data_IF_257962968264
#
_entry.id   IF_257962968264
#
_cell.length_a   1.000
_cell.length_b   1.000
_cell.length_c   1.000
_cell.angle_alpha   90.00
_cell.angle_beta   90.00
_cell.angle_gamma   90.00
#
_symmetry.space_group_name_H-M   'P 1'
#
loop_
_entity.id
_entity.type
_entity.pdbx_description
1 polymer ?
#
# COMPACT_ATOMS: atom_id res chain seq x y z
N UNK A 1 15.33 -46.07 29.68
CA UNK A 1 15.26 -44.95 28.74
C UNK A 1 14.21 -44.30 28.52
N UNK A 2 13.50 -43.34 29.17
CA UNK A 2 12.48 -42.09 29.18
C UNK A 2 13.01 -40.95 28.20
N UNK A 3 12.84 -40.88 26.54
CA UNK A 3 13.39 -39.93 26.12
C UNK A 3 12.91 -39.72 25.20
N UNK A 4 11.18 -40.39 24.69
CA UNK A 4 11.12 -40.48 23.22
C UNK A 4 9.31 -40.12 23.31
N UNK A 5 8.50 -39.52 24.19
CA UNK A 5 7.16 -38.85 24.21
C UNK A 5 7.06 -37.57 24.95
N UNK A 6 8.32 -36.59 24.93
CA UNK A 6 8.26 -35.60 25.05
C UNK A 6 8.19 -34.15 24.26
N UNK A 7 8.96 -34.50 22.91
CA UNK A 7 8.68 -34.19 21.77
C UNK A 7 7.64 -34.96 20.99
N UNK A 8 7.01 -35.41 20.89
CA UNK A 8 5.36 -35.43 20.73
C UNK A 8 4.22 -34.50 20.76
N UNK A 9 4.49 -34.48 22.44
CA UNK A 9 3.00 -33.34 23.08
C UNK A 9 3.78 -32.19 22.74
N UNK A 10 4.84 -31.68 22.86
CA UNK A 10 5.37 -29.78 22.38
C UNK A 10 4.67 -29.83 20.81
N UNK A 11 5.12 -30.59 20.05
CA UNK A 11 4.51 -30.42 18.35
C UNK A 11 3.11 -30.62 17.97
N UNK A 12 2.78 -31.02 19.15
CA UNK A 12 0.91 -31.31 18.92
C UNK A 12 -0.12 -30.20 19.22
N UNK A 13 0.58 -28.88 19.88
CA UNK A 13 -0.05 -27.64 20.65
C UNK A 13 -0.20 -26.72 19.43
N UNK A 14 0.79 -26.35 18.64
CA UNK A 14 0.88 -25.43 18.05
C UNK A 14 0.75 -26.12 16.25
N UNK A 15 -0.87 -26.36 16.19
CA UNK A 15 -1.67 -25.97 14.91
C UNK A 15 -2.42 -24.56 16.11
N UNK A 16 -1.62 -24.11 15.48
CA UNK A 16 -2.43 -22.58 15.70
C UNK A 16 -2.97 -22.59 13.88
N UNK A 17 -4.43 -22.39 13.95
CA UNK A 17 -5.44 -22.29 12.89
C UNK A 17 -4.86 -21.25 12.12
N UNK A 18 -3.46 -21.04 11.56
CA UNK A 18 -2.91 -19.99 10.59
C UNK A 18 -4.29 -19.46 9.68
N UNK A 19 -4.25 -18.33 9.85
CA UNK A 19 -5.45 -17.42 8.98
C UNK A 19 -4.61 -17.79 7.66
N UNK A 20 -5.63 -17.39 7.24
CA UNK A 20 -5.55 -17.25 5.54
C UNK A 20 -4.03 -15.79 4.94
N UNK A 21 -4.72 -14.51 5.77
CA UNK A 21 -3.76 -13.88 6.15
C UNK A 21 -2.16 -14.10 6.48
N UNK A 22 -2.01 -14.98 7.51
CA UNK A 22 -0.95 -15.25 8.08
C UNK A 22 -0.14 -15.95 6.79
N UNK A 23 -0.63 -17.07 6.59
CA UNK A 23 -0.21 -17.56 5.20
C UNK A 23 0.46 -16.52 3.87
N UNK A 24 -0.66 -15.63 3.50
CA UNK A 24 -0.06 -14.77 2.80
C UNK A 24 1.31 -13.68 3.31
N UNK A 25 1.18 -13.38 4.10
CA UNK A 25 2.04 -12.56 4.89
C UNK A 25 3.35 -13.45 4.76
N UNK A 26 3.45 -14.77 5.28
CA UNK A 26 4.52 -15.48 5.06
C UNK A 26 5.25 -15.74 3.73
N UNK A 27 4.41 -16.21 3.15
CA UNK A 27 4.28 -16.30 1.28
C UNK A 27 5.53 -14.92 0.99
N UNK A 28 4.53 -13.88 1.29
CA UNK A 28 4.83 -12.38 0.51
C UNK A 28 6.69 -12.13 1.98
N UNK A 29 6.97 -12.87 2.70
CA UNK A 29 8.23 -12.47 3.49
C UNK A 29 8.89 -13.51 2.70
N UNK A 30 8.68 -14.72 3.13
CA UNK A 30 9.61 -15.76 2.17
C UNK A 30 10.39 -15.34 1.06
N UNK A 31 9.41 -14.83 -0.16
CA UNK A 31 9.69 -14.50 -1.63
C UNK A 31 10.39 -13.25 -1.94
N UNK A 32 9.61 -12.41 -1.09
CA UNK A 32 10.20 -10.73 -0.94
C UNK A 32 11.18 -10.21 -0.15
N UNK A 33 11.16 -10.91 1.12
CA UNK A 33 11.91 -9.95 2.32
C UNK A 33 13.21 -9.74 1.98
N UNK A 34 14.06 -9.48 1.39
CA UNK A 34 14.66 -8.30 0.76
C UNK A 34 14.64 -6.89 0.44
N UNK A 35 13.65 -7.01 -0.53
CA UNK A 35 13.05 -6.30 -1.34
C UNK A 35 11.97 -5.18 -0.31
N UNK A 36 11.09 -5.95 0.45
CA UNK A 36 10.70 -5.36 1.56
C UNK A 36 11.08 -5.00 2.69
N UNK A 37 12.42 -5.52 3.13
CA UNK A 37 13.50 -4.44 3.55
C UNK A 37 13.71 -3.54 3.37
N UNK A 38 14.58 -3.82 2.28
CA UNK A 38 15.16 -2.39 1.57
C UNK A 38 13.85 -1.59 1.39
N UNK A 39 13.10 -1.43 0.65
CA UNK A 39 11.84 -0.38 0.42
C UNK A 39 11.12 0.21 2.04
N UNK A 40 11.27 -0.82 2.96
CA UNK A 40 10.77 -0.26 4.25
C UNK A 40 11.75 0.67 4.92
N UNK A 41 13.19 0.33 4.52
CA UNK A 41 14.18 1.37 5.11
C UNK A 41 14.32 2.63 4.51
N UNK A 42 14.12 2.50 3.21
CA UNK A 42 13.34 4.67 2.57
C UNK A 42 11.68 4.69 3.08
N UNK A 43 11.34 4.00 3.40
CA UNK A 43 9.60 4.37 4.52
C UNK A 43 10.37 5.13 6.11
N UNK A 44 11.26 4.85 6.37
CA UNK A 44 12.14 5.13 7.60
C UNK A 44 12.03 6.32 7.25
N UNK A 45 12.87 7.44 5.98
CA UNK A 45 13.29 7.75 6.22
C UNK A 45 12.34 9.42 6.36
N UNK A 46 12.48 10.74 7.34
CA UNK A 46 11.37 11.04 7.64
C UNK A 46 10.88 12.49 6.43
N UNK A 47 10.51 12.13 5.48
CA UNK A 47 10.25 12.92 4.33
C UNK A 47 8.95 12.63 3.57
N UNK A 48 8.16 13.49 3.39
CA UNK A 48 7.14 12.82 2.31
C UNK A 48 7.25 12.66 1.13
N UNK A 49 7.67 13.16 0.63
CA UNK A 49 8.40 12.72 -0.41
C UNK A 49 9.04 11.51 -0.92
N UNK A 50 10.03 11.35 -0.17
CA UNK A 50 10.92 9.99 0.35
C UNK A 50 9.94 8.58 0.34
N UNK A 51 8.92 8.97 1.39
CA UNK A 51 7.66 8.35 1.61
C UNK A 51 7.24 7.56 -0.03
N UNK A 52 6.70 8.87 -0.36
CA UNK A 52 5.74 8.84 -1.42
C UNK A 52 6.87 7.71 -2.68
N UNK A 53 8.12 7.69 -3.10
CA UNK A 53 8.54 7.21 -3.75
C UNK A 53 9.22 5.70 -3.43
N UNK A 54 9.41 5.32 -1.64
CA UNK A 54 9.50 4.30 -0.90
C UNK A 54 7.82 3.75 -1.58
N UNK A 55 6.61 3.92 -0.99
CA UNK A 55 5.41 3.42 -1.51
C UNK A 55 5.46 2.88 -2.89
N UNK A 56 5.75 3.62 -3.86
CA UNK A 56 5.61 3.61 -5.45
C UNK A 56 6.37 2.17 -5.26
N UNK A 57 7.82 1.60 -5.06
CA UNK A 57 8.37 1.11 -5.31
C UNK A 57 7.65 0.11 -4.45
N UNK A 58 7.26 0.22 -2.88
CA UNK A 58 6.77 -1.16 -2.82
C UNK A 58 5.70 -2.01 -3.34
N UNK A 59 4.98 -0.61 -3.67
CA UNK A 59 3.52 -1.12 -4.37
C UNK A 59 4.02 -2.00 -5.32
N UNK A 60 4.75 -1.55 -6.17
CA UNK A 60 5.28 -2.37 -7.39
C UNK A 60 6.23 -3.74 -7.42
N UNK A 61 6.29 -4.20 -6.25
CA UNK A 61 7.36 -5.03 -6.11
C UNK A 61 6.39 -6.03 -5.15
N UNK A 62 5.11 -6.13 -4.94
CA UNK A 62 3.86 -6.76 -3.79
C UNK A 62 3.38 -7.46 -5.14
N UNK A 63 1.83 -6.98 -4.80
CA UNK A 63 1.19 -7.70 -6.18
C UNK A 63 0.97 -7.65 -7.14
N UNK A 64 0.99 -6.18 -7.50
CA UNK A 64 1.52 -5.36 -8.68
C UNK A 64 3.01 -6.44 -9.66
N UNK A 65 4.01 -6.56 -8.69
CA UNK A 65 5.07 -7.93 -9.49
C UNK A 65 4.58 -9.01 -9.85
N UNK A 66 3.48 -9.70 -8.89
CA UNK A 66 2.50 -10.81 -9.41
C UNK A 66 1.78 -10.84 -10.24
N UNK A 67 0.88 -9.84 -10.57
CA UNK A 67 0.29 -9.57 -11.94
C UNK A 67 0.84 -9.50 -13.13
N UNK A 68 2.01 -8.79 -12.98
CA UNK A 68 2.96 -8.30 -14.72
C UNK A 68 3.41 -9.69 -14.64
N UNK A 69 4.13 -10.46 -13.75
CA UNK A 69 4.81 -11.62 -14.52
C UNK A 69 3.78 -12.91 -14.24
N UNK A 70 2.37 -12.86 -14.09
CA UNK A 70 1.43 -13.79 -14.07
C UNK A 70 1.85 -14.79 -13.13
N UNK A 71 2.60 -14.50 -12.46
CA UNK A 71 2.96 -15.27 -10.93
C UNK A 71 1.39 -15.38 -10.06
N UNK A 72 0.34 -14.58 -10.33
CA UNK A 72 -1.04 -14.91 -10.10
C UNK A 72 -1.42 -15.54 -9.80
N UNK A 73 -1.02 -17.01 -11.29
CA UNK A 73 -1.70 -17.96 -11.68
C UNK A 73 -1.33 -19.08 -10.39
N UNK A 74 0.25 -18.81 -10.07
CA UNK A 74 0.58 -19.53 -8.61
C UNK A 74 0.05 -19.36 -7.31
N UNK A 75 -0.72 -17.74 -7.27
CA UNK A 75 -1.82 -17.78 -6.19
C UNK A 75 -3.10 -18.12 -6.17
N UNK A 76 -3.25 -18.52 -7.28
CA UNK A 76 -4.86 -19.43 -7.48
C UNK A 76 -4.07 -20.82 -7.16
N UNK A 77 -3.25 -21.59 -7.43
CA UNK A 77 -3.34 -22.60 -6.67
C UNK A 77 -3.45 -22.88 -5.10
N UNK A 78 -3.44 -21.48 -4.03
CA UNK A 78 -3.68 -21.59 -3.05
C UNK A 78 -5.05 -21.02 -2.92
N UNK A 79 -6.01 -21.50 -2.08
CA UNK A 79 -7.19 -21.44 -1.93
C UNK A 79 -7.60 -19.66 -1.54
N UNK A 80 -6.95 -18.82 -2.75
CA UNK A 80 -7.47 -17.21 -2.07
C UNK A 80 -8.20 -16.71 -3.24
N UNK A 81 -9.21 -16.02 -2.75
CA UNK A 81 -10.02 -14.90 -3.81
C UNK A 81 -9.28 -14.06 -4.24
N UNK A 82 -9.55 -13.05 -5.61
CA UNK A 82 -8.87 -12.05 -5.67
C UNK A 82 -9.67 -10.85 -4.97
N UNK A 83 -10.81 -10.89 -4.27
CA UNK A 83 -11.45 -10.20 -3.20
C UNK A 83 -10.17 -10.28 -1.72
N UNK A 84 -10.19 -11.50 -1.64
CA UNK A 84 -9.18 -11.38 -0.63
C UNK A 84 -7.67 -11.32 -0.39
N UNK A 85 -6.70 -11.60 -1.89
CA UNK A 85 -5.41 -11.23 -2.35
C UNK A 85 -5.28 -9.36 -2.41
N UNK A 86 -6.15 -8.85 -3.05
CA UNK A 86 -6.37 -7.85 -3.06
C UNK A 86 -5.90 -6.91 -1.62
N UNK A 87 -7.20 -7.45 -0.56
CA UNK A 87 -7.33 -6.43 0.71
C UNK A 87 -6.24 -7.34 1.70
N UNK A 88 -5.81 -8.38 1.63
CA UNK A 88 -4.87 -8.82 2.28
C UNK A 88 -2.83 -7.74 1.93
N UNK A 89 -2.89 -8.06 0.59
CA UNK A 89 -1.64 -6.84 0.26
C UNK A 89 -2.04 -5.50 0.55
N UNK A 90 -3.48 -4.68 0.54
CA UNK A 90 -3.67 -3.67 1.04
C UNK A 90 -3.19 -3.54 2.72
N UNK A 91 -3.90 -4.13 3.29
CA UNK A 91 -3.14 -4.16 4.60
C UNK A 91 -2.27 -4.81 5.21
N UNK A 92 -1.42 -5.27 4.60
CA UNK A 92 0.14 -5.21 4.87
C UNK A 92 0.61 -4.17 4.31
N UNK A 93 0.55 -3.60 3.25
CA UNK A 93 0.96 -2.29 3.25
C UNK A 93 0.97 -1.64 3.74
N UNK A 94 -0.59 -1.10 4.42
CA UNK A 94 -1.35 -0.12 5.66
C UNK A 94 -0.17 -0.53 7.01
N UNK A 95 0.09 -1.88 7.41
CA UNK A 95 0.97 -2.45 8.76
C UNK A 95 2.58 -1.66 8.72
N UNK A 96 2.94 -2.49 7.12
CA UNK A 96 4.17 -1.76 6.92
C UNK A 96 4.65 0.17 7.39
N UNK A 97 2.77 0.75 6.78
CA UNK A 97 2.98 2.36 6.67
C UNK A 97 3.16 2.68 8.50
N UNK A 98 1.94 2.05 8.92
CA UNK A 98 1.91 2.54 10.86
C UNK A 98 3.05 2.43 11.40
N UNK A 99 3.71 1.11 10.90
CA UNK A 99 5.34 0.73 11.84
C UNK A 99 6.18 1.66 11.40
N UNK A 100 6.80 2.32 10.22
CA UNK A 100 7.70 2.97 9.76
C UNK A 100 7.31 4.34 9.78
N UNK A 101 5.84 5.18 9.85
CA UNK A 101 5.42 6.32 10.81
C UNK A 101 5.84 6.45 12.19
N UNK A 102 5.92 5.40 12.94
CA UNK A 102 6.32 5.63 14.14
C UNK A 102 7.27 6.50 14.45
N UNK A 103 8.51 6.60 13.63
CA UNK A 103 9.47 6.73 13.58
C UNK A 103 9.43 8.55 13.20
N UNK A 104 8.77 9.32 12.58
CA UNK A 104 8.75 10.03 12.41
C UNK A 104 8.25 11.39 13.89
N UNK A 105 7.63 10.32 14.56
CA UNK A 105 7.07 11.08 15.82
C UNK A 105 8.11 11.66 16.15
N UNK A 106 9.52 10.52 16.59
CA UNK A 106 10.80 10.90 17.09
C UNK A 106 11.25 11.68 16.60
N UNK A 107 11.70 12.01 15.46
CA UNK A 107 12.54 12.51 14.49
C UNK A 107 12.09 14.43 14.73
N UNK A 108 10.83 14.17 14.59
CA UNK A 108 10.69 15.67 14.45
C UNK A 108 9.74 16.12 15.74
N UNK A 109 10.34 15.42 16.67
CA UNK A 109 9.39 16.10 18.06
C UNK A 109 7.95 16.31 17.97
N UNK A 110 6.83 15.51 17.18
CA UNK A 110 5.77 15.60 16.41
C UNK A 110 4.60 15.39 17.94
N UNK A 111 3.95 16.49 17.80
CA UNK A 111 2.17 15.93 18.72
C UNK A 111 1.58 14.64 18.40
N UNK A 112 0.83 14.37 19.38
CA UNK A 112 0.19 13.11 19.02
C UNK A 112 -0.50 13.09 17.90
N UNK A 113 -1.43 14.70 17.71
CA UNK A 113 -1.96 14.93 16.38
C UNK A 113 -1.42 15.35 15.41
N UNK A 114 -0.11 15.73 15.06
CA UNK A 114 0.54 15.84 14.45
C UNK A 114 1.00 14.69 13.43
N UNK A 115 1.35 13.46 14.71
CA UNK A 115 1.46 12.51 14.10
C UNK A 115 0.95 11.69 13.47
N UNK A 116 -0.68 11.47 14.24
CA UNK A 116 -1.59 11.27 13.36
C UNK A 116 -1.99 11.77 12.00
N UNK A 117 -2.06 13.13 11.90
CA UNK A 117 -1.90 13.53 10.75
C UNK A 117 -1.25 13.20 9.45
N UNK A 118 0.38 13.15 10.27
CA UNK A 118 1.46 12.38 9.29
C UNK A 118 1.19 11.41 8.67
N UNK A 119 0.43 10.15 9.50
CA UNK A 119 0.03 8.77 9.51
C UNK A 119 -1.16 9.36 8.23
N UNK A 120 -2.16 9.45 8.50
CA UNK A 120 -3.31 9.78 7.48
C UNK A 120 -2.89 10.15 6.13
N UNK A 121 -1.47 11.21 6.08
CA UNK A 121 -1.20 12.16 4.68
C UNK A 121 -0.21 10.52 3.74
N UNK A 122 0.36 9.69 4.82
CA UNK A 122 0.85 8.74 4.17
C UNK A 122 0.04 7.86 3.65
N UNK A 123 -1.03 7.37 4.20
CA UNK A 123 -2.17 6.78 3.84
C UNK A 123 -2.99 7.01 2.74
N UNK A 124 -3.37 7.83 2.66
CA UNK A 124 -3.76 8.71 1.18
C UNK A 124 -2.95 9.04 0.26
N UNK A 125 -1.81 8.84 0.52
CA UNK A 125 -1.02 8.48 -1.10
C UNK A 125 -0.38 6.70 -1.03
N UNK A 126 -0.56 6.06 -0.42
CA UNK A 126 -0.58 4.52 -0.23
C UNK A 126 -1.61 4.59 -1.07
N UNK A 127 -2.69 4.90 -0.68
CA UNK A 127 -4.47 4.75 -1.46
C UNK A 127 -4.44 4.65 -2.38
N UNK A 128 -4.04 6.02 -2.93
CA UNK A 128 -4.11 6.95 -4.37
C UNK A 128 -3.17 5.73 -5.20
N UNK A 129 -1.36 5.53 -4.79
CA UNK A 129 -0.41 4.96 -5.59
C UNK A 129 -0.87 3.51 -5.70
N UNK A 130 -1.10 2.84 -4.17
CA UNK A 130 -1.66 1.66 -4.86
C UNK A 130 -2.86 1.17 -6.05
N UNK A 131 -3.84 1.60 -5.42
CA UNK A 131 -5.00 1.84 -6.20
C UNK A 131 -4.26 2.25 -8.06
N UNK A 132 -4.24 3.23 -8.68
CA UNK A 132 -3.30 3.63 -9.78
C UNK A 132 -2.67 2.52 -10.12
N UNK A 133 -1.62 1.96 -9.46
CA UNK A 133 -1.11 0.79 -9.91
C UNK A 133 -1.27 -0.94 -10.16
N UNK A 134 -2.67 -0.72 -9.05
CA UNK A 134 -3.16 -2.02 -9.50
C UNK A 134 -4.37 -1.65 -10.88
N UNK A 135 -4.83 -0.88 -10.61
CA UNK A 135 -5.86 -0.71 -12.14
C UNK A 135 -4.72 -0.75 -12.95
N UNK A 136 -4.00 0.20 -13.73
CA UNK A 136 -2.69 -0.05 -15.11
C UNK A 136 -2.42 -1.37 -15.06
N UNK A 137 -2.17 -2.15 -14.34
CA UNK A 137 -1.75 -3.47 -13.97
C UNK A 137 -2.84 -4.38 -14.90
N UNK A 138 -3.49 -4.42 -13.92
CA UNK A 138 -4.82 -4.95 -14.22
C UNK A 138 -5.34 -4.58 -15.77
N UNK A 139 -5.10 -3.08 -16.28
CA UNK A 139 -5.67 -2.90 -17.60
C UNK A 139 -4.80 -3.63 -18.47
N UNK A 140 -3.44 -3.88 -18.34
CA UNK A 140 -2.16 -4.96 -18.70
C UNK A 140 -1.47 -3.94 -19.40
N UNK A 141 -0.96 -2.62 -18.53
CA UNK A 141 -0.04 -1.92 -18.67
C UNK A 141 0.69 -2.00 -17.56
N UNK A 142 2.42 -1.50 -17.72
CA UNK A 142 2.89 -1.48 -16.63
C UNK A 142 2.44 -0.61 -15.31
N UNK A 143 2.24 -0.77 -14.27
CA UNK A 143 1.62 -0.19 -12.93
C UNK A 143 2.66 0.83 -12.74
N UNK A 144 3.72 0.32 -12.53
CA UNK A 144 5.22 0.81 -11.98
C UNK A 144 5.24 1.99 -12.53
N UNK A 145 5.10 1.89 -14.05
CA UNK A 145 5.66 3.00 -14.67
C UNK A 145 4.39 4.32 -14.34
N UNK A 146 3.02 3.67 -14.85
CA UNK A 146 1.81 4.35 -14.50
C UNK A 146 1.88 4.99 -13.54
N UNK A 147 2.26 4.54 -12.39
CA UNK A 147 2.40 4.99 -11.19
C UNK A 147 2.89 6.38 -10.68
N UNK A 148 4.41 6.38 -11.38
CA UNK A 148 5.27 7.07 -11.11
C UNK A 148 4.82 8.10 -12.09
N UNK A 149 4.46 8.15 -13.18
CA UNK A 149 3.80 9.39 -14.36
C UNK A 149 2.75 9.92 -13.63
N UNK A 150 1.82 9.45 -12.94
CA UNK A 150 0.51 10.10 -12.39
C UNK A 150 1.04 10.58 -11.09
N UNK A 151 1.82 10.32 -10.06
CA UNK A 151 2.31 10.90 -9.00
C UNK A 151 2.85 12.07 -9.44
N UNK A 152 3.61 12.24 -10.57
CA UNK A 152 4.22 13.42 -10.61
C UNK A 152 3.07 14.43 -11.23
N UNK A 153 2.55 13.84 -12.32
CA UNK A 153 1.19 14.63 -12.48
C UNK A 153 0.10 15.17 -11.63
N UNK A 154 0.62 14.95 -10.24
CA UNK A 154 -0.95 14.85 -9.12
C UNK A 154 0.05 16.07 -8.60
N UNK A 155 1.12 15.95 -8.71
CA UNK A 155 2.29 17.10 -7.86
C UNK A 155 2.31 18.29 -8.40
N UNK A 156 2.32 18.26 -9.88
CA UNK A 156 2.46 19.22 -10.82
C UNK A 156 0.99 19.96 -10.54
N UNK A 157 -0.27 19.18 -10.98
CA UNK A 157 -1.42 19.89 -11.09
C UNK A 157 -2.17 20.33 -9.89
N UNK A 158 -1.23 19.95 -8.40
CA UNK A 158 -1.69 20.01 -7.18
C UNK A 158 -0.93 21.19 -7.02
N UNK A 159 0.29 21.84 -7.61
CA UNK A 159 1.09 22.82 -7.44
C UNK A 159 0.65 24.06 -8.33
N UNK A 160 0.24 23.57 -8.88
CA UNK A 160 -0.36 24.88 -9.47
C UNK A 160 -1.90 25.64 -9.33
N UNK A 161 -1.18 27.28 -9.18
CA UNK A 161 -1.78 28.17 -8.72
C UNK A 161 -2.10 28.09 -7.24
N UNK A 162 -3.21 28.77 -6.14
CA UNK A 162 -3.38 28.98 -5.02
C UNK A 162 -4.09 28.50 -4.08
N UNK A 163 -4.32 27.53 -3.21
CA UNK A 163 -5.05 26.39 -2.48
C UNK A 163 -5.88 27.73 -1.68
N UNK A 164 -6.16 29.01 -1.78
CA UNK A 164 -6.75 30.00 -1.11
C UNK A 164 -7.96 30.30 -1.61
N UNK A 165 -8.99 29.36 -1.19
CA UNK A 165 -10.53 29.87 -1.52
C UNK A 165 -10.81 30.72 -2.35
N UNK A 166 -10.21 32.49 -1.56
CA UNK A 166 -10.72 33.57 -1.91
C UNK A 166 -9.97 34.30 -2.80
N UNK A 167 -8.77 33.41 -3.49
CA UNK A 167 -7.59 33.92 -4.30
C UNK A 167 -8.51 33.77 -5.90
N UNK A 168 -7.61 34.41 -6.92
CA UNK A 168 -8.33 34.68 -8.41
C UNK A 168 -7.73 33.41 -8.94
N UNK A 169 -6.31 32.86 -8.38
CA UNK A 169 -5.81 31.60 -9.17
C UNK A 169 -6.19 30.09 -8.30
N UNK A 170 -7.35 30.88 -7.44
CA UNK A 170 -7.61 29.41 -6.73
C UNK A 170 -7.87 28.02 -7.41
N UNK A 171 -7.40 26.84 -7.42
CA UNK A 171 -6.85 25.54 -7.96
C UNK A 171 -7.80 24.50 -6.61
N UNK A 172 -8.79 24.35 -7.81
CA UNK A 172 -9.76 23.13 -6.77
C UNK A 172 -9.04 22.01 -6.73
N UNK A 173 -7.84 21.67 -7.96
CA UNK A 173 -7.68 20.43 -7.55
C UNK A 173 -6.32 20.06 -6.71
N UNK A 174 -5.64 21.00 -6.34
CA UNK A 174 -5.13 20.92 -4.82
C UNK A 174 -5.49 19.99 -3.32
N UNK A 175 -7.36 20.29 -3.60
CA UNK A 175 -7.85 20.07 -2.39
C UNK A 175 -8.17 18.55 -2.42
N UNK A 176 -8.28 18.20 -3.45
CA UNK A 176 -7.81 16.38 -3.96
C UNK A 176 -6.35 15.86 -3.87
N UNK A 177 -5.94 16.62 -4.57
CA UNK A 177 -4.77 15.69 -4.98
C UNK A 177 -3.98 14.62 -3.87
N UNK A 178 -3.49 13.67 -3.91
CA UNK A 178 -2.77 13.03 -2.79
C UNK A 178 -1.71 13.19 -2.59
N UNK A 179 -0.84 14.04 -3.72
CA UNK A 179 0.47 14.73 -3.13
C UNK A 179 0.34 15.87 -2.71
N UNK A 180 -0.14 16.83 -2.52
CA UNK A 180 -0.26 17.82 -2.43
C UNK A 180 -1.33 18.08 -1.06
N UNK A 181 -2.37 17.49 -1.36
CA UNK A 181 -3.79 17.37 -0.22
C UNK A 181 -3.66 18.50 0.73
N UNK A 182 -3.89 19.92 0.05
CA UNK A 182 -4.53 21.02 0.48
C UNK A 182 -5.77 20.90 1.26
N UNK A 183 -6.44 19.42 1.36
CA UNK A 183 -7.52 19.32 2.08
C UNK A 183 -7.62 17.83 2.59
N UNK A 184 -6.82 17.40 3.20
CA UNK A 184 -6.92 16.19 4.09
C UNK A 184 -8.26 15.27 3.86
N UNK A 185 -9.26 15.88 4.28
CA UNK A 185 -10.62 14.95 3.95
C UNK A 185 -10.68 15.03 2.77
N UNK A 186 -10.93 15.76 1.69
CA UNK A 186 -10.97 15.52 0.12
C UNK A 186 -10.14 14.65 -0.49
N UNK A 187 -8.74 14.94 -0.18
CA UNK A 187 -7.64 13.70 -0.92
C UNK A 187 -7.95 12.49 0.08
N UNK A 188 -8.45 11.99 1.07
CA UNK A 188 -8.72 11.25 1.77
C UNK A 188 -10.00 10.03 0.82
N UNK A 189 -10.84 10.93 0.02
CA UNK A 189 -12.15 10.34 -0.32
C UNK A 189 -11.73 10.05 -1.91
N UNK A 190 -10.73 11.10 -2.43
CA UNK A 190 -10.04 10.90 -3.43
C UNK A 190 -9.26 9.72 -3.87
N UNK A 191 -8.20 9.62 -2.78
CA UNK A 191 -7.67 8.55 -3.06
C UNK A 191 -8.39 7.15 -2.73
N UNK A 192 -9.66 7.05 -1.71
CA UNK A 192 -10.12 5.92 -1.53
C UNK A 192 -11.13 5.35 -3.14
N UNK A 193 -11.49 6.85 -3.45
CA UNK A 193 -12.10 6.29 -4.82
C UNK A 193 -11.37 5.67 -5.66
N UNK A 194 -9.93 6.24 -6.16
CA UNK A 194 -9.22 5.53 -6.67
C UNK A 194 -8.97 4.59 -6.16
N UNK A 195 -8.22 3.79 -5.55
CA UNK A 195 -8.36 2.62 -4.88
C UNK A 195 -9.89 1.42 -5.24
N UNK A 196 -10.96 1.83 -4.66
CA UNK A 196 -11.95 1.42 -4.95
C UNK A 196 -12.32 1.06 -6.39
N UNK A 197 -12.08 1.58 -7.32
CA UNK A 197 -12.29 1.61 -8.88
C UNK A 197 -11.22 0.81 -9.12
N UNK A 198 -10.08 0.54 -8.47
CA UNK A 198 -8.68 -0.67 -8.98
C UNK A 198 -9.51 -1.75 -8.28
N UNK A 199 -9.54 -1.96 -7.47
CA UNK A 199 -10.51 -2.96 -6.91
C UNK A 199 -11.65 -3.75 -7.81
N UNK A 200 -12.15 -2.68 -8.06
CA UNK A 200 -13.87 -3.30 -8.79
C UNK A 200 -12.91 -3.71 -10.16
N UNK A 201 -11.73 -3.54 -10.56
CA UNK A 201 -11.22 -3.47 -12.16
C UNK A 201 -10.47 -5.24 -11.70
N UNK A 202 -9.47 -5.46 -10.63
CA UNK A 202 -9.32 -6.38 -10.45
C UNK A 202 -10.18 -7.46 -10.45
N UNK A 203 -11.31 -7.61 -9.73
CA UNK A 203 -12.15 -8.19 -9.25
C UNK A 203 -12.80 -8.70 -10.49
N UNK A 204 -13.21 -8.25 -11.01
CA UNK A 204 -13.99 -8.21 -12.48
C UNK A 204 -13.42 -9.35 -13.95
N UNK A 205 -12.23 -8.68 -13.83
CA UNK A 205 -10.93 -9.00 -14.87
C UNK A 205 -10.93 -10.45 -14.50
N UNK A 206 -11.10 -11.59 -15.24
CA UNK A 206 -11.37 -12.75 -15.25
C UNK A 206 -12.66 -13.66 -14.19
N UNK A 207 -13.72 -12.88 -14.07
CA UNK A 207 -14.83 -13.53 -13.95
C UNK A 207 -15.44 -14.11 -12.74
N UNK A 208 -14.39 -13.40 -11.25
CA UNK A 208 -15.42 -13.98 -10.13
C UNK A 208 -16.57 -12.51 -10.16
N UNK A 209 -17.60 -13.28 -9.73
CA UNK A 209 -19.09 -12.97 -9.84
C UNK A 209 -19.05 -12.61 -7.93
#
# INVERSE_FOLDING_TARGET
>A
MKGFEFSRILNFSIEENLTKMDIYIEKELKEKTGQILFFTLILLIPSFTIRVIGIILLCSAMLVYDIKNKNVELLYFLPFSKKELFFYNLIFLIFVILITSAVDKIYYNLTILEGLLAILKTIIALLAIYGISMLFTTLGHDGFIWSIVITIADALLGDLGSINLNSADFNPYSLISFTKQGNVILAFLYATLICFLAYFAYIKKGGEN
#
